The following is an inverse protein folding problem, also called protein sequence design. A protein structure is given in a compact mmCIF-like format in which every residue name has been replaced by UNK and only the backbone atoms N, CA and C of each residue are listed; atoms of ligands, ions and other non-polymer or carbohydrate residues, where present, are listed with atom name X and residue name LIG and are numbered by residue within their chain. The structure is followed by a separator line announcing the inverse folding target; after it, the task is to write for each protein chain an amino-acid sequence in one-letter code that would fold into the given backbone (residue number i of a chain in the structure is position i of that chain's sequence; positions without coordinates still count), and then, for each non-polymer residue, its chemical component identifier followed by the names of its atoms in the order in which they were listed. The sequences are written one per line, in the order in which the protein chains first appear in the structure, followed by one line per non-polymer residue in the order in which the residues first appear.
data_IF_597613985417
#
_entry.id   IF_597613985417
#
_cell.length_a   1.000
_cell.length_b   1.000
_cell.length_c   1.000
_cell.angle_alpha   90.00
_cell.angle_beta   90.00
_cell.angle_gamma   90.00
#
_symmetry.space_group_name_H-M   'P 1'
#
loop_
_entity.id
_entity.type
_entity.pdbx_description
1 polymer ?
#
# COMPACT_ATOMS: atom_id res chain seq x y z
N UNK A 1 18.86 -18.01 -5.80
CA UNK A 1 18.64 -16.40 -5.78
C UNK A 1 17.70 -15.99 -7.28
N UNK A 2 16.95 -15.21 -6.46
CA UNK A 2 15.47 -14.72 -7.22
C UNK A 2 16.20 -13.78 -7.79
N UNK A 3 15.54 -13.87 -9.08
CA UNK A 3 16.20 -12.36 -10.07
C UNK A 3 15.38 -11.16 -9.77
N UNK A 4 15.64 -9.83 -9.94
CA UNK A 4 15.12 -8.51 -9.71
C UNK A 4 13.68 -8.24 -10.00
N UNK A 5 13.48 -9.03 -11.90
CA UNK A 5 11.92 -8.44 -11.83
C UNK A 5 11.30 -9.54 -11.49
N UNK A 6 11.50 -11.00 -11.03
CA UNK A 6 10.83 -11.88 -10.62
C UNK A 6 10.90 -11.67 -8.87
N UNK A 7 11.35 -10.75 -7.91
CA UNK A 7 11.03 -10.62 -6.66
C UNK A 7 9.97 -8.95 -6.38
N UNK A 8 10.23 -8.20 -7.79
CA UNK A 8 9.36 -7.28 -7.86
C UNK A 8 8.03 -7.33 -8.46
N UNK A 9 7.61 -8.73 -8.73
CA UNK A 9 6.98 -9.58 -9.41
C UNK A 9 6.17 -10.09 -7.79
N UNK A 10 6.85 -10.84 -6.70
CA UNK A 10 6.31 -11.45 -5.34
C UNK A 10 5.99 -10.10 -4.75
N UNK A 11 6.47 -8.86 -5.20
CA UNK A 11 6.12 -8.07 -3.69
C UNK A 11 4.69 -7.32 -4.94
N UNK A 12 4.57 -7.25 -5.85
CA UNK A 12 3.09 -7.43 -6.65
C UNK A 12 1.93 -8.22 -6.47
N UNK A 13 2.14 -9.34 -6.47
CA UNK A 13 1.25 -10.25 -6.07
C UNK A 13 1.11 -10.69 -4.58
N UNK A 14 1.78 -9.75 -3.96
CA UNK A 14 1.54 -10.04 -2.45
C UNK A 14 1.95 -11.06 -1.34
N UNK A 15 2.94 -11.73 -1.99
CA UNK A 15 3.81 -12.24 -1.10
C UNK A 15 4.51 -11.97 0.05
N UNK A 16 4.54 -10.84 0.54
CA UNK A 16 5.17 -9.87 1.31
C UNK A 16 4.30 -9.85 2.14
N UNK A 17 2.98 -10.10 1.59
CA UNK A 17 1.64 -8.75 2.63
C UNK A 17 1.44 -9.33 3.38
N UNK A 18 1.91 -10.42 4.16
CA UNK A 18 1.31 -11.10 5.71
C UNK A 18 3.04 -11.02 6.43
N UNK A 19 4.17 -10.81 5.41
CA UNK A 19 5.54 -10.71 6.14
C UNK A 19 6.09 -8.97 5.65
N UNK A 20 5.99 -8.01 6.08
CA UNK A 20 6.06 -7.10 5.83
C UNK A 20 7.94 -6.93 6.30
N UNK A 21 8.51 -7.43 6.85
CA UNK A 21 9.71 -7.29 7.41
C UNK A 21 10.75 -7.72 5.98
N UNK A 22 10.50 -8.90 5.62
CA UNK A 22 10.76 -9.81 4.60
C UNK A 22 10.83 -8.78 2.98
N UNK A 23 9.91 -8.57 3.09
CA UNK A 23 9.48 -7.66 1.97
C UNK A 23 10.38 -6.96 2.11
N UNK A 24 10.70 -5.76 3.48
CA UNK A 24 11.02 -4.56 3.17
C UNK A 24 12.77 -4.63 2.85
N UNK A 25 13.50 -6.09 3.15
CA UNK A 25 14.39 -6.62 2.65
C UNK A 25 14.57 -6.61 1.34
N UNK A 26 13.68 -7.32 0.43
CA UNK A 26 13.32 -7.21 -0.91
C UNK A 26 13.53 -6.05 -1.58
N UNK A 27 12.79 -4.99 -1.05
CA UNK A 27 12.83 -3.40 -1.52
C UNK A 27 13.94 -3.26 -1.34
N UNK A 28 14.94 -2.96 0.02
CA UNK A 28 16.44 -2.49 0.02
C UNK A 28 17.28 -3.19 -1.04
N UNK A 29 17.15 -4.22 -1.23
CA UNK A 29 18.17 -5.23 -2.03
C UNK A 29 17.59 -4.56 -3.62
N UNK A 30 16.57 -4.21 -4.22
CA UNK A 30 16.22 -3.21 -5.36
C UNK A 30 16.52 -1.96 -5.38
N UNK A 31 16.32 -1.28 -4.68
CA UNK A 31 16.80 -0.28 -4.05
C UNK A 31 18.00 0.26 -4.43
N UNK A 32 19.27 -0.59 -3.69
CA UNK A 32 20.62 -0.86 -3.27
C UNK A 32 21.13 -1.34 -5.44
N UNK A 33 20.28 -1.94 -5.90
CA UNK A 33 20.51 -2.85 -6.98
C UNK A 33 20.30 -0.80 -8.12
N UNK A 34 19.17 -0.43 -7.74
CA UNK A 34 19.16 0.43 -8.65
C UNK A 34 20.02 1.34 -8.05
N UNK A 35 20.24 2.07 -7.40
CA UNK A 35 21.38 2.69 -7.00
C UNK A 35 22.69 2.68 -7.54
N UNK A 36 23.43 1.42 -7.46
CA UNK A 36 24.21 0.87 -7.75
C UNK A 36 24.32 0.47 -9.69
N UNK A 37 23.10 0.99 -10.23
CA UNK A 37 23.18 1.09 -11.27
C UNK A 37 22.95 -0.64 -11.92
N UNK A 38 23.09 -1.66 -11.34
CA UNK A 38 22.92 -2.63 -11.31
C UNK A 38 21.65 -3.14 -12.73
N UNK A 39 20.77 -2.56 -12.19
CA UNK A 39 18.81 -2.55 -13.03
C UNK A 39 18.84 -0.80 -13.05
N UNK A 40 17.61 -0.76 -14.03
CA UNK A 40 16.89 -0.04 -14.31
C UNK A 40 15.20 -0.02 -14.14
N UNK A 41 14.71 0.51 -13.40
CA UNK A 41 13.42 0.25 -13.86
C UNK A 41 12.22 0.94 -14.32
N UNK A 42 11.68 0.41 -15.24
CA UNK A 42 10.65 1.36 -15.86
C UNK A 42 9.44 1.78 -14.88
N UNK A 43 9.10 2.64 -15.37
CA UNK A 43 7.41 3.30 -14.89
C UNK A 43 6.45 2.24 -13.80
N UNK A 44 6.24 1.28 -14.79
CA UNK A 44 5.72 0.38 -14.15
C UNK A 44 6.22 -0.19 -13.12
N UNK A 45 7.43 -1.14 -13.04
CA UNK A 45 8.23 -1.25 -12.25
C UNK A 45 8.17 -0.54 -10.88
N UNK A 46 8.27 0.78 -10.88
CA UNK A 46 8.74 1.78 -9.76
C UNK A 46 7.44 2.10 -9.00
N UNK A 47 6.07 1.78 -10.03
CA UNK A 47 4.75 1.96 -9.37
C UNK A 47 4.45 1.17 -8.32
N UNK A 48 5.44 -0.08 -8.79
CA UNK A 48 4.84 -1.30 -7.73
C UNK A 48 5.74 -1.25 -6.77
N UNK A 49 6.64 -1.00 -6.84
CA UNK A 49 7.97 -0.81 -6.06
C UNK A 49 7.06 0.36 -4.96
N UNK A 50 6.81 1.38 -4.93
CA UNK A 50 6.35 2.42 -4.41
C UNK A 50 5.05 2.24 -3.34
N UNK A 51 4.04 1.89 -4.82
CA UNK A 51 2.93 1.12 -4.40
C UNK A 51 2.89 0.17 -2.75
N UNK A 52 3.63 -0.78 -3.01
CA UNK A 52 3.74 -2.06 -2.11
C UNK A 52 4.77 -1.38 -0.31
N UNK A 53 5.33 -0.44 -1.03
CA UNK A 53 6.16 0.27 -0.01
C UNK A 53 5.46 1.43 0.85
N UNK A 54 4.66 2.76 0.08
CA UNK A 54 3.60 2.93 1.03
C UNK A 54 2.62 2.55 1.81
N UNK A 55 2.34 1.02 1.43
CA UNK A 55 1.12 0.06 1.57
C UNK A 55 1.38 -0.32 3.44
N UNK A 56 3.23 -0.84 3.02
CA UNK A 56 4.01 -1.25 4.02
C UNK A 56 3.83 -0.36 5.14
N UNK A 57 4.45 0.60 4.57
CA UNK A 57 4.64 1.70 5.84
C UNK A 57 3.16 2.08 6.68
N UNK A 58 1.98 2.59 5.89
CA UNK A 58 0.78 2.79 6.29
C UNK A 58 0.05 1.55 7.08
N UNK A 59 0.44 0.45 6.97
CA UNK A 59 0.27 -0.64 7.89
C UNK A 59 0.91 -0.75 9.19
N UNK A 60 2.52 -0.59 8.72
CA UNK A 60 3.30 -0.61 10.19
C UNK A 60 2.97 0.55 10.96
N UNK A 61 2.65 1.61 10.71
CA UNK A 61 2.40 2.72 11.42
C UNK A 61 0.98 2.74 12.26
N UNK A 62 -0.27 2.20 11.81
CA UNK A 62 -1.39 1.93 11.65
C UNK A 62 -1.25 0.42 12.85
N UNK A 63 -0.16 -0.20 13.11
CA UNK A 63 -0.41 -1.23 13.72
C UNK A 63 0.43 -0.60 15.43
N UNK A 64 1.66 -0.01 14.69
CA UNK A 64 2.03 0.54 16.04
C UNK A 64 1.16 1.51 17.04
N UNK A 65 0.29 2.25 16.50
CA UNK A 65 -0.85 3.41 16.47
C UNK A 65 -1.94 2.59 17.51
N UNK A 66 -2.53 1.47 17.10
CA UNK A 66 -3.85 1.06 17.45
C UNK A 66 -3.53 -0.89 17.89
N UNK A 67 -2.81 -1.47 17.25
CA UNK A 67 -2.51 -2.65 17.28
C UNK A 67 -3.24 -3.62 16.39
N UNK A 68 -3.24 -4.54 16.76
CA UNK A 68 -3.45 -5.75 15.58
C UNK A 68 -4.83 -6.56 16.32
N UNK A 69 -5.51 -7.20 15.47
CA UNK A 69 -6.30 -8.66 15.84
C UNK A 69 -6.33 -9.85 15.40
N UNK A 70 -6.39 -10.79 16.04
CA UNK A 70 -7.33 -12.28 15.42
C UNK A 70 -8.17 -12.41 14.40
N UNK A 71 -8.35 -12.51 13.11
CA UNK A 71 -9.26 -12.96 12.24
C UNK A 71 -9.59 -13.88 12.09
N UNK A 72 -10.58 -14.64 12.31
CA UNK A 72 -10.29 -16.34 11.66
C UNK A 72 -10.55 -16.16 10.12
N UNK A 73 -9.55 -17.38 9.77
CA UNK A 73 -9.35 -17.00 8.16
C UNK A 73 -10.01 -18.72 7.50
N UNK A 74 -10.21 -18.58 6.15
CA UNK A 74 -11.25 -19.74 5.23
C UNK A 74 -10.26 -21.15 5.32
N UNK A 75 -9.47 -20.86 6.02
CA UNK A 75 -8.32 -22.47 6.22
C UNK A 75 -8.15 -23.02 7.21
N UNK A 76 -9.63 -22.19 8.13
CA UNK A 76 -9.26 -22.69 9.74
C UNK A 76 -8.37 -22.51 10.55
N UNK A 77 -7.64 -21.18 10.59
CA UNK A 77 -6.82 -20.73 11.23
C UNK A 77 -7.13 -19.22 11.35
N UNK A 78 -6.14 -18.45 11.92
CA UNK A 78 -6.25 -16.74 12.24
C UNK A 78 -5.30 -16.22 11.43
N UNK A 79 -5.45 -14.98 11.06
CA UNK A 79 -4.86 -14.00 9.91
C UNK A 79 -4.86 -12.82 10.93
N UNK A 80 -3.93 -12.11 11.22
CA UNK A 80 -3.96 -10.89 11.63
C UNK A 80 -4.31 -9.76 11.37
N UNK A 81 -5.10 -8.84 11.29
CA UNK A 81 -6.09 -7.58 10.79
C UNK A 81 -5.54 -6.26 11.17
N UNK A 82 -4.44 -5.62 10.69
CA UNK A 82 -4.11 -4.06 11.84
C UNK A 82 -5.70 -3.35 11.66
N UNK A 83 -5.50 -2.69 12.60
CA UNK A 83 -6.94 -1.66 13.14
C UNK A 83 -6.32 -0.41 12.54
N UNK A 84 -7.58 0.72 11.79
CA UNK A 84 -7.57 1.75 11.51
C UNK A 84 -8.43 1.97 12.52
N UNK A 85 -8.17 3.28 13.22
CA UNK A 85 -9.02 3.94 13.94
C UNK A 85 -9.45 5.56 13.19
N UNK A 86 -10.48 6.31 13.44
CA UNK A 86 -10.18 7.49 12.49
C UNK A 86 -11.61 8.41 12.71
N UNK A 87 -11.93 9.09 11.83
CA UNK A 87 -13.09 10.24 12.85
C UNK A 87 -14.17 9.78 12.76
N UNK A 88 -14.69 8.61 12.01
CA UNK A 88 -15.95 7.88 11.39
C UNK A 88 -15.87 6.83 12.08
N UNK A 89 -15.04 5.99 12.46
CA UNK A 89 -14.96 4.47 13.53
C UNK A 89 -13.86 3.86 13.10
N UNK A 90 -13.55 2.59 13.13
CA UNK A 90 -12.61 1.84 12.98
C UNK A 90 -12.96 1.02 12.23
N UNK A 91 -11.79 0.18 11.35
CA UNK A 91 -12.31 -0.88 10.78
C UNK A 91 -10.82 -1.82 10.56
N UNK A 92 -10.68 -2.76 10.44
CA UNK A 92 -9.33 -4.03 9.88
C UNK A 92 -8.96 -3.43 8.42
N UNK A 93 -7.78 -2.90 8.33
CA UNK A 93 -7.03 -2.71 7.08
C UNK A 93 -6.08 -3.59 6.93
N UNK A 94 -5.49 -4.19 5.74
CA UNK A 94 -4.74 -5.11 5.05
C UNK A 94 -4.03 -4.63 4.05
N UNK A 95 -2.47 -4.95 3.91
CA UNK A 95 -1.91 -4.58 2.85
C UNK A 95 -2.78 -4.57 1.47
N UNK A 96 -2.75 -6.02 1.35
CA UNK A 96 -3.70 -6.13 -0.03
C UNK A 96 -4.83 -5.09 -0.61
N UNK A 97 -5.43 -5.44 0.32
CA UNK A 97 -6.79 -4.07 -0.15
C UNK A 97 -6.47 -2.46 -0.06
N UNK A 98 -5.07 -2.14 0.86
CA UNK A 98 -4.73 -1.07 0.71
C UNK A 98 -4.12 -0.80 -0.70
N UNK A 99 -2.69 -1.74 -1.04
CA UNK A 99 -2.54 -1.44 -2.79
C UNK A 99 -3.49 -1.51 -3.48
N UNK A 100 -4.50 -2.33 -3.63
CA UNK A 100 -5.37 -2.34 -4.50
C UNK A 100 -6.25 -1.02 -4.69
N UNK A 101 -6.58 -0.37 -3.50
CA UNK A 101 -7.03 1.32 -3.10
C UNK A 101 -6.37 2.27 -4.23
N UNK A 102 -5.35 2.23 -3.49
CA UNK A 102 -3.54 2.79 -4.21
C UNK A 102 -4.35 2.96 -5.99
N UNK A 103 -4.06 1.79 -6.55
CA UNK A 103 -4.08 1.46 -7.56
C UNK A 103 -5.10 1.99 -8.43
N UNK A 104 -6.55 1.47 -7.58
CA UNK A 104 -7.42 2.28 -8.24
C UNK A 104 -7.97 3.93 -7.75
N UNK A 105 -7.50 4.18 -6.90
CA UNK A 105 -8.14 5.50 -6.57
C UNK A 105 -6.82 6.57 -6.76
N UNK A 106 -5.57 6.08 -6.76
CA UNK A 106 -4.42 6.87 -7.46
C UNK A 106 -3.88 6.69 -8.62
N UNK A 107 -3.75 5.35 -8.76
CA UNK A 107 -3.43 5.57 -10.33
C UNK A 107 -4.20 5.66 -11.69
N UNK A 108 -5.17 4.28 -11.33
CA UNK A 108 -5.93 4.61 -12.23
C UNK A 108 -6.99 5.91 -12.67
N UNK A 109 -7.06 7.04 -11.41
CA UNK A 109 -7.92 8.28 -11.10
C UNK A 109 -6.53 9.12 -12.23
N UNK A 110 -5.40 9.12 -11.65
CA UNK A 110 -4.21 9.81 -12.39
C UNK A 110 -4.57 9.68 -14.07
N UNK A 111 -4.68 8.24 -14.48
CA UNK A 111 -4.67 7.60 -15.52
C UNK A 111 -5.47 8.14 -16.48
N UNK A 112 -7.13 8.23 -16.04
CA UNK A 112 -8.55 8.49 -16.62
C UNK A 112 -8.33 10.19 -16.93
N UNK A 113 -7.47 11.13 -16.01
CA UNK A 113 -7.89 12.06 -16.22
C UNK A 113 -6.70 13.14 -17.27
N UNK A 114 -5.29 12.24 -16.91
CA UNK A 114 -3.85 12.77 -17.59
C UNK A 114 -3.77 11.83 -18.81
N UNK A 115 -3.88 10.73 -19.09
CA UNK A 115 -4.01 9.42 -19.75
C UNK A 115 -2.38 8.90 -19.11
N UNK A 116 -2.25 7.50 -19.74
CA UNK A 116 -1.23 6.74 -18.92
C UNK A 116 -0.01 7.29 -18.79
N UNK A 117 0.79 7.47 -20.40
CA UNK A 117 2.20 8.19 -19.61
C UNK A 117 2.01 9.62 -18.64
N UNK A 118 1.41 10.52 -18.94
CA UNK A 118 1.45 11.23 -17.49
C UNK A 118 0.53 10.91 -16.77
N UNK A 119 -0.49 10.25 -16.63
CA UNK A 119 -1.01 9.63 -15.40
C UNK A 119 -0.04 9.23 -14.05
N UNK A 120 0.51 7.57 -15.06
CA UNK A 120 2.01 6.88 -14.30
C UNK A 120 2.73 7.80 -13.64
N UNK A 121 3.09 8.78 -14.09
CA UNK A 121 4.32 9.83 -13.59
C UNK A 121 3.79 10.46 -12.73
N UNK A 122 2.45 11.04 -12.56
CA UNK A 122 2.05 11.61 -11.35
C UNK A 122 1.47 10.68 -10.46
N UNK A 123 1.24 9.88 -10.45
CA UNK A 123 0.87 8.20 -9.35
C UNK A 123 1.99 8.21 -8.88
N UNK A 124 3.18 7.57 -9.41
CA UNK A 124 4.62 7.58 -9.45
C UNK A 124 4.79 8.63 -7.96
N UNK A 125 5.10 10.12 -8.43
CA UNK A 125 5.02 11.18 -7.63
C UNK A 125 4.65 11.32 -6.80
N UNK A 126 3.23 11.11 -6.68
CA UNK A 126 2.17 10.91 -5.54
C UNK A 126 2.55 9.93 -3.99
N UNK A 127 2.88 9.09 -4.69
CA UNK A 127 3.71 7.68 -3.81
C UNK A 127 4.58 8.25 -2.96
N UNK A 128 5.81 8.68 -3.94
CA UNK A 128 7.11 9.41 -3.05
C UNK A 128 6.89 10.21 -2.33
N UNK A 129 6.08 11.73 -2.32
CA UNK A 129 5.13 12.67 -1.72
C UNK A 129 4.46 11.70 -0.31
N UNK A 130 4.02 11.00 -0.58
CA UNK A 130 3.16 10.51 0.82
C UNK A 130 4.30 9.11 1.76
N UNK A 131 5.94 9.24 1.73
CA UNK A 131 6.77 8.94 2.39
C UNK A 131 7.67 9.75 2.51
N UNK A 132 7.91 9.48 3.82
CA UNK A 132 9.50 10.17 4.16
C UNK A 132 10.34 9.77 5.18
N UNK A 133 11.37 9.86 4.85
CA UNK A 133 12.98 8.79 5.53
C UNK A 133 12.73 9.51 7.42
N UNK A 134 12.82 8.83 8.10
CA UNK A 134 12.58 9.33 9.92
C UNK A 134 13.69 8.31 10.37
N UNK A 135 15.39 9.29 10.62
CA UNK A 135 16.36 8.96 11.12
C UNK A 135 16.39 7.90 12.14
N UNK A 136 15.31 8.02 12.72
CA UNK A 136 15.21 6.71 14.23
C UNK A 136 14.29 5.60 13.60
N UNK A 137 13.30 5.77 12.51
CA UNK A 137 12.12 5.08 12.74
C UNK A 137 11.49 4.60 11.39
N UNK A 138 12.83 4.37 10.37
CA UNK A 138 13.43 4.30 9.00
C UNK A 138 11.95 5.20 8.49
N UNK A 139 10.92 4.19 7.49
CA UNK A 139 10.16 4.97 6.66
C UNK A 139 8.90 5.29 7.66
N UNK A 140 8.49 6.82 7.26
CA UNK A 140 7.08 6.94 7.79
C UNK A 140 6.39 7.48 6.81
N UNK A 141 4.88 7.57 7.41
CA UNK A 141 3.83 8.89 6.56
C UNK A 141 3.81 10.13 6.49
N UNK A 142 4.42 11.04 5.34
CA UNK A 142 4.03 11.93 5.13
C UNK A 142 2.83 12.71 5.79
N UNK A 143 2.86 14.25 5.73
CA UNK A 143 1.24 14.55 6.07
C UNK A 143 0.76 14.28 5.25
N UNK A 144 1.02 14.66 4.32
CA UNK A 144 -0.08 14.37 3.19
C UNK A 144 -0.58 12.82 2.32
N UNK A 145 0.26 11.85 3.32
CA UNK A 145 0.52 10.41 3.09
C UNK A 145 -0.81 9.94 4.10
N UNK A 146 -0.80 10.88 5.51
CA UNK A 146 -1.13 10.27 6.63
C UNK A 146 -3.13 10.92 6.28
N UNK A 147 -2.83 12.14 5.43
CA UNK A 147 -4.48 12.87 5.37
C UNK A 147 -4.80 11.87 4.11
N UNK A 148 -4.29 11.34 3.43
CA UNK A 148 -4.72 10.50 2.15
C UNK A 148 -5.34 9.37 2.61
N UNK A 149 -4.55 8.92 3.49
CA UNK A 149 -5.05 7.92 4.05
C UNK A 149 -6.37 7.91 5.04
N UNK A 150 -6.28 8.92 5.89
CA UNK A 150 -7.67 9.24 6.48
C UNK A 150 -8.79 9.02 5.97
N UNK A 151 -8.73 10.11 4.50
CA UNK A 151 -9.62 10.38 4.03
C UNK A 151 -10.16 9.90 3.21
N UNK A 152 -9.62 8.31 2.61
CA UNK A 152 -10.01 7.37 2.44
C UNK A 152 -10.72 6.47 2.65
N UNK A 153 -10.00 5.96 4.14
CA UNK A 153 -10.65 5.36 5.12
C UNK A 153 -11.92 6.28 5.73
N UNK A 154 -11.95 7.35 6.12
CA UNK A 154 -12.82 8.10 7.09
C UNK A 154 -14.28 7.64 5.75
N UNK A 155 -13.93 8.29 4.78
CA UNK A 155 -14.53 8.52 3.66
C UNK A 155 -15.57 6.69 3.42
N UNK A 156 -15.01 6.30 3.25
CA UNK A 156 -15.28 4.46 3.59
C UNK A 156 -16.35 4.09 4.23
N UNK A 157 -15.68 4.54 5.91
CA UNK A 157 -16.70 4.11 6.62
C UNK A 157 -18.18 4.96 6.85
N UNK A 158 -17.83 6.86 6.64
CA UNK A 158 -19.09 7.02 6.21
C UNK A 158 -19.67 7.21 5.01
N UNK A 159 -19.54 6.43 4.04
CA UNK A 159 -20.35 5.33 3.28
C UNK A 159 -20.97 4.20 3.87
N UNK A 160 -20.37 3.27 4.63
CA UNK A 160 -21.10 2.34 5.62
C UNK A 160 -22.35 2.40 6.34
N UNK A 161 -21.86 3.90 7.04
CA UNK A 161 -23.04 4.37 8.05
C UNK A 161 -24.18 4.84 7.38
N UNK A 162 -24.05 5.28 6.18
CA UNK A 162 -25.09 6.10 5.15
C UNK A 162 -25.89 5.09 4.27
N UNK A 163 -24.99 4.23 3.76
CA UNK A 163 -25.36 3.53 2.70
C UNK A 163 -25.78 2.35 2.77
N UNK A 164 -24.90 1.86 4.22
CA UNK A 164 -24.57 0.14 4.55
C UNK A 164 -23.31 -0.28 3.73
N UNK A 165 -23.27 -1.88 3.95
CA UNK A 165 -22.09 -2.54 2.88
C UNK A 165 -22.12 -2.26 1.42
N UNK A 166 -21.40 -2.09 0.87
CA UNK A 166 -21.39 -2.20 -0.25
C UNK A 166 -21.66 -3.31 -0.37
N UNK A 167 -22.18 -3.46 -2.00
CA UNK A 167 -22.68 -5.09 -2.63
C UNK A 167 -21.87 -5.85 -2.68
N UNK A 168 -21.50 -7.06 -2.97
CA UNK A 168 -20.61 -8.02 -3.27
C UNK A 168 -19.90 -7.26 -4.27
N UNK A 169 -18.08 -7.22 -4.63
CA UNK A 169 -17.69 -6.58 -5.55
C UNK A 169 -18.09 -7.39 -6.78
N UNK A 170 -18.51 -6.88 -8.02
CA UNK A 170 -18.27 -7.34 -9.18
C UNK A 170 -16.75 -7.90 -9.89
N UNK A 171 -16.10 -8.78 -9.80
CA UNK A 171 -14.82 -9.06 -10.09
C UNK A 171 -15.03 -8.59 -11.57
N UNK A 172 -14.60 -7.24 -11.84
CA UNK A 172 -14.17 -6.84 -13.51
C UNK A 172 -12.98 -7.88 -14.26
#
# INVERSE_FOLDING_TARGET
MIGYSAAIRELDNGHYDKRLAEGMEILACIMEAVESRWITLNIEKQIIVWRWLLAAVFITEEREKNGDIDVPNEDGGVDKAVIYSGKHGAISVYPGPERFALANHIEAGAIEKYGPDVGQQLALRMYQDMVVADDESGFRLSAMGREGFNLLHDGFIEQIHTEGMPGMPVMH
#
